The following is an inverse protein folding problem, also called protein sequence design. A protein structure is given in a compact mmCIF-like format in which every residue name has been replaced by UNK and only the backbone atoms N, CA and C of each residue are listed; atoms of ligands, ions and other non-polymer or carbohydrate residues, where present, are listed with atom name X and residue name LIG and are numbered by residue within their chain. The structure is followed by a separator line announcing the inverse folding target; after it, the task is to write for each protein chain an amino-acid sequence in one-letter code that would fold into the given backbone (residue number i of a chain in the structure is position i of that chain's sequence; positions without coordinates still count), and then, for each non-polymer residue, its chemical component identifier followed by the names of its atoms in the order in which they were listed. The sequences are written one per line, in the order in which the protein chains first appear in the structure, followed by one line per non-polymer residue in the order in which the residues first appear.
data_IF_814776722385
#
_entry.id   IF_814776722385
#
_cell.length_a   1.000
_cell.length_b   1.000
_cell.length_c   1.000
_cell.angle_alpha   90.00
_cell.angle_beta   90.00
_cell.angle_gamma   90.00
#
_symmetry.space_group_name_H-M   'P 1'
#
loop_
_entity.id
_entity.type
_entity.pdbx_description
1 polymer ?
#
# COMPACT_ATOMS: atom_id res chain seq x y z
N UNK A 1 -32.46 46.85 17.99
CA UNK A 1 -33.61 47.26 16.87
C UNK A 1 -33.17 47.52 15.92
N UNK A 2 -33.70 46.65 14.62
CA UNK A 2 -35.00 46.08 13.99
C UNK A 2 -35.03 44.72 13.96
N UNK A 3 -35.94 43.79 14.25
CA UNK A 3 -36.56 42.49 13.75
C UNK A 3 -37.19 42.81 12.45
N UNK A 4 -37.53 42.25 11.36
CA UNK A 4 -38.13 41.92 10.06
C UNK A 4 -38.70 40.29 9.98
N UNK A 5 -39.51 40.17 10.29
CA UNK A 5 -40.35 38.60 10.44
C UNK A 5 -40.62 38.16 8.72
N UNK A 6 -40.20 36.91 8.69
CA UNK A 6 -41.19 35.92 7.74
C UNK A 6 -42.39 36.89 7.10
N UNK A 7 -43.27 35.81 5.96
CA UNK A 7 -44.33 34.86 6.24
C UNK A 7 -44.06 33.76 5.06
N UNK A 8 -44.81 32.58 5.61
CA UNK A 8 -44.76 31.29 4.80
C UNK A 8 -46.11 31.78 4.23
N UNK A 9 -46.57 30.53 3.20
CA UNK A 9 -47.58 29.86 3.00
C UNK A 9 -47.35 28.82 1.54
N UNK A 10 -47.55 28.10 2.00
CA UNK A 10 -48.70 27.13 1.59
C UNK A 10 -49.83 26.98 0.76
N UNK A 11 -49.73 25.85 0.62
CA UNK A 11 -50.96 24.75 -0.45
C UNK A 11 -50.24 24.09 -1.77
N UNK A 12 -50.76 23.17 -1.92
CA UNK A 12 -52.00 22.46 -2.07
C UNK A 12 -51.57 21.07 -3.06
N UNK A 13 -51.48 19.69 -2.44
CA UNK A 13 -52.55 18.70 -2.66
C UNK A 13 -52.69 18.42 -4.11
N UNK A 14 -52.67 17.20 -4.49
CA UNK A 14 -53.56 16.44 -5.34
C UNK A 14 -53.36 14.97 -4.99
N UNK A 15 -54.42 14.24 -4.93
CA UNK A 15 -54.51 12.74 -4.52
C UNK A 15 -55.53 12.80 -5.82
N UNK A 16 -54.79 11.34 -6.65
CA UNK A 16 -55.75 10.62 -7.35
C UNK A 16 -55.28 9.26 -7.26
N UNK A 17 -56.32 8.31 -7.04
CA UNK A 17 -56.25 6.69 -6.75
C UNK A 17 -57.36 6.63 -7.47
N UNK A 18 -56.76 5.63 -8.50
CA UNK A 18 -57.80 4.36 -9.07
C UNK A 18 -57.04 3.61 -9.31
N UNK A 19 -57.43 1.80 -9.12
CA UNK A 19 -57.93 0.94 -8.81
C UNK A 19 -57.59 -0.48 -9.74
N UNK A 20 -58.00 -1.30 -8.49
CA UNK A 20 -57.77 -2.64 -8.68
C UNK A 20 -58.18 -3.53 -9.64
N UNK A 21 -58.19 -4.37 -10.03
CA UNK A 21 -58.39 -5.24 -11.62
C UNK A 21 -57.72 -7.06 -10.90
N UNK A 22 -58.12 -7.70 -9.73
CA UNK A 22 -58.02 -9.20 -10.04
C UNK A 22 -58.27 -9.83 -11.13
N UNK A 23 -57.98 -10.39 -12.22
CA UNK A 23 -58.49 -11.65 -12.71
C UNK A 23 -57.54 -12.36 -12.98
N UNK A 24 -57.91 -14.05 -12.05
CA UNK A 24 -56.96 -15.55 -12.13
C UNK A 24 -57.81 -16.11 -13.28
N UNK A 25 -56.52 -17.03 -14.40
CA UNK A 25 -56.76 -17.98 -15.03
C UNK A 25 -55.48 -18.78 -15.05
N UNK A 26 -55.60 -19.81 -15.33
CA UNK A 26 -54.42 -20.95 -15.17
C UNK A 26 -53.93 -21.04 -16.49
N UNK A 27 -52.43 -21.48 -16.22
CA UNK A 27 -51.78 -22.52 -16.89
C UNK A 27 -50.70 -22.27 -18.70
N UNK A 28 -49.86 -21.96 -19.29
CA UNK A 28 -49.30 -22.37 -19.71
C UNK A 28 -47.77 -22.06 -19.98
N UNK A 29 -46.95 -23.27 -19.99
CA UNK A 29 -45.28 -22.97 -20.43
C UNK A 29 -45.44 -21.97 -21.52
N UNK A 30 -44.20 -20.85 -21.14
CA UNK A 30 -43.07 -21.12 -22.54
C UNK A 30 -42.18 -20.04 -22.43
N UNK A 31 -40.71 -20.45 -22.44
CA UNK A 31 -39.74 -19.95 -22.67
C UNK A 31 -39.59 -18.39 -23.00
N UNK A 32 -39.23 -17.35 -22.41
CA UNK A 32 -38.36 -16.90 -23.23
C UNK A 32 -37.76 -15.65 -22.50
N UNK A 33 -36.01 -15.20 -22.61
CA UNK A 33 -35.49 -14.27 -22.67
C UNK A 33 -35.89 -12.82 -21.61
N UNK A 34 -35.69 -12.86 -20.57
CA UNK A 34 -35.36 -10.93 -19.87
C UNK A 34 -33.75 -10.90 -19.67
N UNK A 35 -33.89 -10.16 -20.74
CA UNK A 35 -33.08 -9.71 -21.55
C UNK A 35 -32.87 -8.45 -19.96
N UNK A 36 -31.39 -8.77 -19.06
CA UNK A 36 -30.50 -8.10 -17.63
C UNK A 36 -29.98 -7.32 -18.86
N UNK A 37 -30.13 -6.07 -19.20
CA UNK A 37 -28.93 -5.34 -19.15
C UNK A 37 -28.46 -4.68 -18.30
N UNK A 38 -27.17 -5.67 -17.79
CA UNK A 38 -26.79 -4.91 -16.87
C UNK A 38 -25.68 -4.31 -17.19
N UNK A 39 -25.76 -3.54 -16.58
CA UNK A 39 -24.07 -1.74 -17.16
C UNK A 39 -23.03 -2.97 -16.53
N UNK A 40 -22.26 -3.07 -17.33
CA UNK A 40 -20.58 -3.79 -16.76
C UNK A 40 -20.10 -3.05 -15.89
N UNK A 41 -20.06 -3.40 -14.86
CA UNK A 41 -19.17 -3.01 -13.51
C UNK A 41 -18.16 -3.09 -14.30
N UNK A 42 -17.84 -1.82 -14.93
CA UNK A 42 -15.89 -1.13 -14.65
C UNK A 42 -14.98 -2.32 -13.52
N UNK A 43 -14.73 -3.44 -14.21
CA UNK A 43 -13.86 -4.07 -12.98
C UNK A 43 -12.79 -3.18 -13.12
N UNK A 44 -11.91 -2.60 -11.98
CA UNK A 44 -10.80 -1.92 -11.83
C UNK A 44 -9.89 -2.73 -12.56
N UNK A 45 -8.72 -2.22 -13.03
CA UNK A 45 -7.83 -2.58 -13.56
C UNK A 45 -7.11 -3.17 -12.50
N UNK A 46 -6.11 -4.58 -12.53
CA UNK A 46 -5.48 -5.36 -11.60
C UNK A 46 -4.19 -4.01 -11.17
N UNK A 47 -3.95 -4.21 -9.83
CA UNK A 47 -2.95 -3.22 -9.06
C UNK A 47 -1.87 -3.88 -9.43
N UNK A 48 -0.79 -3.07 -10.26
CA UNK A 48 0.29 -3.58 -10.59
C UNK A 48 0.89 -4.58 -9.04
N UNK A 49 1.81 -5.69 -9.35
CA UNK A 49 2.32 -6.43 -8.49
C UNK A 49 3.30 -6.00 -7.80
N UNK A 50 4.33 -4.79 -8.91
CA UNK A 50 5.49 -4.52 -9.32
C UNK A 50 5.42 -3.11 -7.98
N UNK A 51 6.43 -2.92 -6.88
CA UNK A 51 6.42 -1.78 -6.15
C UNK A 51 7.88 -0.79 -6.48
N UNK A 52 7.91 0.58 -6.25
CA UNK A 52 9.44 0.80 -6.17
C UNK A 52 9.13 1.45 -5.08
N UNK A 53 10.32 1.29 -4.31
CA UNK A 53 10.56 1.97 -2.65
C UNK A 53 11.51 3.25 -2.78
N UNK A 54 11.47 4.21 -2.09
CA UNK A 54 12.41 4.93 -2.16
C UNK A 54 12.81 5.48 -0.64
N UNK A 55 13.95 5.71 -0.21
CA UNK A 55 14.37 5.77 1.47
C UNK A 55 15.65 6.76 1.37
N UNK A 56 14.93 8.23 1.93
CA UNK A 56 16.43 8.99 2.06
C UNK A 56 15.87 10.19 3.02
N UNK A 57 16.82 11.08 3.62
CA UNK A 57 16.78 11.27 4.39
C UNK A 57 16.31 13.18 4.21
N UNK A 58 15.54 13.69 4.48
CA UNK A 58 15.49 15.28 4.09
C UNK A 58 15.68 16.34 5.58
N UNK A 59 16.06 17.41 5.16
CA UNK A 59 16.01 18.82 6.15
C UNK A 59 14.50 18.99 6.84
N UNK A 60 13.86 18.95 5.72
CA UNK A 60 12.24 19.40 6.39
C UNK A 60 11.04 18.12 5.64
N UNK A 61 10.39 17.68 6.48
CA UNK A 61 9.13 16.43 5.98
C UNK A 61 8.40 17.49 5.03
N UNK A 62 7.82 18.86 5.42
CA UNK A 62 6.57 19.67 5.05
C UNK A 62 7.31 20.14 3.20
N UNK A 63 8.63 20.64 3.50
CA UNK A 63 9.49 20.88 2.44
C UNK A 63 9.91 20.04 1.23
N UNK A 64 10.04 18.52 1.71
CA UNK A 64 10.00 17.06 0.80
C UNK A 64 8.66 17.42 0.55
N UNK A 65 7.61 16.99 1.09
CA UNK A 65 6.57 17.04 0.42
C UNK A 65 5.87 18.10 -0.24
N UNK A 66 5.69 19.30 -0.09
CA UNK A 66 5.16 19.99 -1.13
C UNK A 66 6.10 19.88 -2.55
N UNK A 67 7.44 19.51 -2.29
CA UNK A 67 8.15 19.34 -3.82
C UNK A 67 7.70 17.77 -4.12
N UNK A 68 7.61 16.76 -3.67
CA UNK A 68 6.56 15.25 -3.94
C UNK A 68 5.65 15.54 -4.55
N UNK A 69 4.77 16.36 -4.31
CA UNK A 69 3.45 16.41 -4.37
C UNK A 69 3.42 17.19 -5.83
N UNK A 70 3.98 18.18 -5.90
CA UNK A 70 4.09 19.01 -7.22
C UNK A 70 4.66 17.83 -8.53
N UNK A 71 5.32 16.75 -8.35
CA UNK A 71 6.02 15.92 -9.48
C UNK A 71 4.92 15.00 -9.07
N UNK A 72 3.46 14.75 -9.11
CA UNK A 72 2.22 13.85 -8.98
C UNK A 72 1.91 13.40 -10.83
N UNK A 73 1.89 14.50 -11.01
CA UNK A 73 1.75 14.34 -12.84
C UNK A 73 2.67 13.51 -13.56
N UNK A 74 3.92 14.29 -13.40
CA UNK A 74 5.18 13.59 -14.06
C UNK A 74 5.16 12.21 -13.70
N UNK A 75 5.48 11.60 -12.38
CA UNK A 75 5.12 10.36 -12.20
C UNK A 75 3.99 9.23 -13.00
N UNK A 76 3.12 9.77 -12.63
CA UNK A 76 1.73 9.65 -13.27
C UNK A 76 2.09 8.89 -14.79
N UNK A 77 2.08 9.76 -15.16
CA UNK A 77 2.92 10.19 -17.02
C UNK A 77 3.53 8.73 -17.19
N UNK A 78 4.48 8.29 -16.11
CA UNK A 78 5.38 6.95 -16.92
C UNK A 78 4.93 5.88 -15.94
N UNK A 79 3.49 6.21 -15.72
CA UNK A 79 2.87 4.33 -14.74
C UNK A 79 3.29 4.77 -13.20
N UNK A 80 3.67 5.16 -12.42
CA UNK A 80 3.79 5.36 -10.78
C UNK A 80 3.40 6.23 -10.05
N UNK A 81 2.57 5.08 -9.73
CA UNK A 81 1.32 5.46 -8.84
C UNK A 81 1.56 5.47 -7.18
N UNK A 82 1.62 6.63 -6.60
CA UNK A 82 1.72 6.79 -4.95
C UNK A 82 0.94 5.79 -4.58
N UNK A 83 1.13 5.25 -3.36
CA UNK A 83 0.84 4.04 -2.70
C UNK A 83 0.70 4.30 -0.92
N UNK A 84 2.14 4.31 -0.36
CA UNK A 84 2.23 4.77 1.02
C UNK A 84 3.32 6.07 1.09
N UNK A 85 3.33 6.73 1.52
CA UNK A 85 4.19 8.31 2.39
C UNK A 85 4.55 7.18 3.86
N UNK A 86 5.16 7.73 4.16
CA UNK A 86 5.94 7.23 5.75
C UNK A 86 7.42 7.40 6.07
N UNK A 87 7.63 8.22 7.19
CA UNK A 87 8.74 8.52 8.18
C UNK A 87 9.20 7.33 9.19
N UNK A 88 10.62 7.69 9.54
CA UNK A 88 11.23 6.56 10.45
C UNK A 88 10.74 6.82 11.75
N UNK A 89 10.74 5.80 12.12
CA UNK A 89 9.78 5.90 14.04
C UNK A 89 11.11 7.05 14.49
N UNK A 90 12.66 6.09 14.70
CA UNK A 90 13.48 6.56 15.07
C UNK A 90 13.48 7.95 14.63
N UNK A 91 13.70 8.50 13.31
CA UNK A 91 14.12 9.24 12.62
C UNK A 91 13.01 9.98 12.28
N UNK A 92 12.12 10.85 12.12
CA UNK A 92 11.01 11.31 11.09
C UNK A 92 11.52 11.96 10.28
N UNK A 93 12.65 12.58 10.09
CA UNK A 93 13.41 13.27 8.92
C UNK A 93 13.92 12.00 7.67
N UNK A 94 13.54 10.62 7.83
CA UNK A 94 14.17 9.74 6.41
C UNK A 94 12.80 9.31 6.21
N UNK A 95 12.22 9.96 4.68
CA UNK A 95 11.10 9.79 4.73
C UNK A 95 11.15 8.39 3.83
N UNK A 96 10.15 7.68 3.60
CA UNK A 96 9.96 6.20 3.00
C UNK A 96 8.64 6.11 2.38
N UNK A 97 8.98 5.99 1.07
CA UNK A 97 7.48 6.09 -0.08
C UNK A 97 7.92 4.64 -1.15
N UNK A 98 6.56 4.41 -0.95
CA UNK A 98 6.09 3.12 -1.80
C UNK A 98 5.38 3.65 -2.94
N UNK A 99 5.33 3.26 -4.52
CA UNK A 99 4.53 3.44 -5.50
C UNK A 99 4.28 2.21 -6.33
N UNK A 100 3.25 1.70 -6.56
CA UNK A 100 2.76 0.95 -7.56
C UNK A 100 3.56 1.27 -9.07
N UNK A 101 3.83 0.68 -9.93
CA UNK A 101 4.77 0.74 -10.90
C UNK A 101 4.27 0.16 -12.46
N UNK A 102 3.60 0.40 -13.10
CA UNK A 102 3.26 -0.17 -14.52
C UNK A 102 4.50 -1.10 -15.25
N UNK A 103 5.88 -0.23 -15.16
CA UNK A 103 7.01 -0.62 -16.27
C UNK A 103 8.30 -0.39 -15.08
N UNK A 104 8.78 -1.17 -14.54
CA UNK A 104 10.32 -1.29 -13.89
C UNK A 104 11.29 -0.33 -14.76
N UNK A 105 11.09 -0.33 -16.23
CA UNK A 105 12.38 0.39 -16.76
C UNK A 105 11.53 1.93 -16.86
N UNK A 106 10.58 1.94 -17.40
CA UNK A 106 10.36 3.51 -17.47
C UNK A 106 10.42 3.92 -15.70
N UNK A 107 10.24 3.52 -14.71
CA UNK A 107 10.55 4.06 -13.08
C UNK A 107 11.85 4.16 -13.13
N UNK A 108 13.05 3.14 -13.58
CA UNK A 108 14.34 3.23 -13.47
C UNK A 108 14.72 4.64 -14.26
N UNK A 109 14.29 4.49 -15.37
CA UNK A 109 14.20 5.84 -16.49
C UNK A 109 14.23 7.46 -16.11
N UNK A 110 12.79 7.26 -15.37
CA UNK A 110 12.56 8.03 -14.48
C UNK A 110 13.40 8.76 -13.10
N UNK A 111 13.76 7.73 -12.39
CA UNK A 111 14.74 8.22 -11.53
C UNK A 111 16.18 8.65 -11.66
N UNK A 112 16.85 7.60 -12.76
CA UNK A 112 17.95 7.90 -13.10
C UNK A 112 17.89 9.53 -14.22
N UNK A 113 16.96 10.24 -14.14
CA UNK A 113 16.96 11.72 -15.20
C UNK A 113 17.88 12.48 -14.17
N UNK A 114 19.13 13.20 -15.18
CA UNK A 114 19.69 13.86 -14.67
C UNK A 114 19.83 15.43 -13.89
N UNK A 115 18.55 15.65 -14.15
CA UNK A 115 18.13 16.54 -12.99
C UNK A 115 17.37 16.29 -11.91
N UNK A 116 17.34 14.75 -11.46
CA UNK A 116 16.70 14.43 -10.23
C UNK A 116 17.39 14.72 -8.97
N UNK A 117 18.88 14.20 -8.71
CA UNK A 117 19.49 14.82 -8.34
C UNK A 117 19.34 16.50 -7.68
N UNK A 118 19.20 17.51 -8.53
CA UNK A 118 18.95 18.66 -8.52
C UNK A 118 17.67 19.09 -8.01
N UNK A 119 16.57 18.17 -8.31
CA UNK A 119 15.18 18.31 -7.72
C UNK A 119 15.15 17.71 -6.29
N UNK A 120 15.80 16.65 -6.02
CA UNK A 120 15.93 15.73 -4.92
C UNK A 120 16.58 17.03 -3.84
N UNK A 121 18.18 17.52 -4.13
CA UNK A 121 18.83 18.85 -3.43
C UNK A 121 17.61 20.00 -3.30
N UNK A 122 16.73 20.07 -3.94
CA UNK A 122 15.65 21.45 -3.89
C UNK A 122 14.85 21.17 -2.89
N UNK A 123 14.81 20.00 -3.30
CA UNK A 123 13.43 18.93 -2.36
C UNK A 123 14.13 19.14 -0.91
N UNK A 124 14.93 19.33 -0.51
CA UNK A 124 15.67 19.38 1.12
C UNK A 124 16.55 18.03 1.00
N UNK A 125 16.55 16.96 0.43
CA UNK A 125 17.36 15.75 0.67
C UNK A 125 18.62 15.95 0.90
N UNK A 126 19.45 15.03 1.54
CA UNK A 126 20.56 15.44 2.33
C UNK A 126 21.39 13.85 2.21
N UNK A 127 22.60 13.99 2.62
CA UNK A 127 23.59 12.42 2.26
C UNK A 127 23.69 12.07 1.48
N UNK A 128 23.47 10.71 1.37
CA UNK A 128 24.21 10.15 0.13
C UNK A 128 22.91 9.90 -1.04
N UNK A 129 21.97 10.51 -1.19
CA UNK A 129 20.91 10.62 -2.01
C UNK A 129 19.75 9.25 -1.40
N UNK A 130 18.94 8.85 -2.38
CA UNK A 130 17.83 8.27 -2.00
C UNK A 130 18.72 6.85 -1.93
N UNK A 131 17.89 5.58 -1.61
CA UNK A 131 17.73 4.27 -1.54
C UNK A 131 16.78 3.47 -2.54
N UNK A 132 16.47 3.31 -3.33
CA UNK A 132 15.90 2.91 -4.45
C UNK A 132 15.73 1.85 -4.35
N UNK A 133 14.52 0.67 -3.78
CA UNK A 133 14.78 -0.63 -4.48
C UNK A 133 13.26 -1.02 -5.72
N UNK A 134 13.08 -2.22 -6.33
CA UNK A 134 12.08 -2.53 -6.92
C UNK A 134 11.79 -4.19 -6.27
N UNK A 135 10.76 -4.22 -6.04
CA UNK A 135 10.34 -5.58 -5.89
C UNK A 135 9.00 -6.06 -6.65
N UNK A 136 8.76 -7.15 -6.60
CA UNK A 136 7.76 -8.02 -7.14
C UNK A 136 7.29 -8.56 -5.67
N UNK A 137 6.03 -8.24 -5.66
CA UNK A 137 5.13 -8.87 -4.13
C UNK A 137 4.45 -10.08 -4.78
N UNK A 138 4.91 -10.98 -4.03
CA UNK A 138 4.06 -12.35 -3.60
C UNK A 138 3.09 -12.73 -2.88
N UNK A 139 2.74 -11.79 -1.83
CA UNK A 139 1.56 -11.58 -0.98
C UNK A 139 1.59 -10.07 -0.78
N UNK A 140 0.20 -9.43 -0.85
CA UNK A 140 -0.01 -8.13 -0.10
C UNK A 140 -1.75 -8.82 0.70
N UNK A 141 -1.53 -8.56 1.69
CA UNK A 141 -2.92 -7.84 2.58
C UNK A 141 -2.98 -6.27 2.41
N UNK A 142 -4.39 -6.11 2.10
CA UNK A 142 -4.64 -4.75 1.90
C UNK A 142 -5.66 -4.68 2.54
N UNK A 143 -6.45 -5.61 3.80
CA UNK A 143 -6.57 -5.45 4.85
C UNK A 143 -6.77 -3.41 5.71
N UNK A 144 -7.43 -2.84 5.58
CA UNK A 144 -7.68 -1.79 6.60
C UNK A 144 -6.81 -1.98 8.27
N UNK A 145 -6.57 -1.11 8.77
CA UNK A 145 -5.61 -1.73 10.18
C UNK A 145 -5.37 0.00 10.33
N UNK A 146 -5.80 -0.04 12.08
CA UNK A 146 -5.67 1.54 12.89
C UNK A 146 -4.13 1.11 12.98
N UNK A 147 -3.38 0.31 12.90
CA UNK A 147 -2.05 0.19 13.58
C UNK A 147 -1.06 0.90 11.86
N UNK A 148 -0.21 2.01 12.30
CA UNK A 148 0.36 2.74 11.37
C UNK A 148 1.55 2.60 11.04
N UNK A 149 2.12 2.09 12.66
CA UNK A 149 3.64 1.64 12.59
C UNK A 149 3.82 0.08 11.60
N UNK A 150 4.79 -0.08 10.94
CA UNK A 150 5.09 -1.05 10.26
C UNK A 150 7.02 -0.87 10.52
N UNK A 151 6.70 -2.48 10.07
CA UNK A 151 8.84 -2.74 9.89
C UNK A 151 8.66 -3.34 8.60
N UNK A 152 10.00 -2.52 7.89
CA UNK A 152 10.65 -3.49 6.71
C UNK A 152 11.83 -3.92 6.77
N UNK A 153 11.68 -5.42 6.16
CA UNK A 153 13.19 -5.93 6.80
C UNK A 153 13.46 -6.75 5.35
N UNK A 154 14.91 -6.30 4.98
CA UNK A 154 15.12 -6.60 3.83
C UNK A 154 16.24 -7.93 4.04
N UNK A 155 16.26 -9.25 3.54
CA UNK A 155 17.50 -9.57 3.60
C UNK A 155 18.26 -10.70 2.66
N UNK A 156 19.24 -11.59 2.74
CA UNK A 156 19.73 -12.23 1.18
C UNK A 156 19.08 -13.59 1.60
N UNK A 157 18.92 -14.57 1.00
CA UNK A 157 18.77 -15.89 0.93
C UNK A 157 19.48 -17.35 -0.06
N UNK A 158 19.35 -18.04 0.21
CA UNK A 158 20.26 -18.82 -0.34
C UNK A 158 19.24 -19.57 -1.72
N UNK A 159 18.08 -19.80 -1.21
CA UNK A 159 16.79 -20.26 -1.87
C UNK A 159 15.42 -19.99 -1.41
N UNK A 160 15.09 -19.19 -2.41
CA UNK A 160 13.54 -18.45 -2.45
C UNK A 160 12.47 -19.32 -2.15
N UNK A 161 12.29 -20.92 -2.47
CA UNK A 161 11.30 -21.38 -2.15
C UNK A 161 11.61 -22.34 -1.03
N UNK A 162 12.71 -22.65 -0.34
CA UNK A 162 13.00 -23.08 1.33
C UNK A 162 13.07 -22.03 2.19
N UNK A 163 13.22 -21.04 1.55
CA UNK A 163 13.41 -19.58 2.84
C UNK A 163 11.69 -19.11 2.87
N UNK A 164 11.05 -19.43 1.90
CA UNK A 164 9.17 -19.10 2.01
C UNK A 164 8.61 -20.48 2.61
N UNK A 165 8.63 -21.42 1.88
CA UNK A 165 8.39 -22.62 3.56
C UNK A 165 8.81 -22.40 5.01
N UNK A 166 9.82 -22.11 5.42
CA UNK A 166 10.38 -21.54 7.04
C UNK A 166 9.32 -20.47 6.95
N UNK A 167 9.49 -19.75 6.35
CA UNK A 167 8.88 -18.50 6.84
C UNK A 167 7.43 -18.18 6.93
N UNK A 168 6.54 -19.24 6.11
CA UNK A 168 4.74 -19.65 5.97
C UNK A 168 4.92 -20.49 7.68
N UNK A 169 6.14 -21.40 8.04
CA UNK A 169 5.58 -22.32 9.22
C UNK A 169 5.82 -21.66 10.17
N UNK A 170 6.58 -20.29 10.26
CA UNK A 170 6.99 -19.67 11.66
C UNK A 170 5.95 -18.47 11.54
N UNK A 171 4.54 -18.46 10.85
CA UNK A 171 3.47 -17.47 11.17
C UNK A 171 3.14 -17.07 12.22
N UNK A 172 2.93 -18.15 12.84
CA UNK A 172 2.73 -17.79 14.55
C UNK A 172 3.11 -17.42 15.41
N UNK A 173 4.63 -17.62 15.16
CA UNK A 173 5.60 -16.58 16.31
C UNK A 173 5.74 -15.18 15.88
N UNK A 174 5.33 -14.99 14.77
CA UNK A 174 5.72 -13.45 14.49
C UNK A 174 4.10 -12.64 14.20
N UNK A 175 2.82 -13.22 14.42
CA UNK A 175 1.58 -13.09 15.36
C UNK A 175 1.72 -12.86 17.05
N UNK A 176 2.56 -14.09 17.78
CA UNK A 176 2.69 -13.42 18.94
C UNK A 176 3.61 -12.59 19.40
N UNK A 177 4.82 -12.29 18.50
CA UNK A 177 5.25 -11.21 18.75
C UNK A 177 4.65 -9.67 18.19
N UNK A 178 3.49 -9.75 17.37
CA UNK A 178 2.46 -8.08 17.49
C UNK A 178 2.95 -8.31 15.86
N UNK A 179 3.69 -8.84 15.42
CA UNK A 179 3.99 -8.42 14.05
C UNK A 179 2.32 -8.96 12.84
N UNK A 180 2.15 -8.75 11.73
CA UNK A 180 0.95 -9.26 11.08
C UNK A 180 1.68 -8.68 9.58
N UNK A 181 1.41 -9.57 8.83
CA UNK A 181 2.23 -9.97 7.30
C UNK A 181 1.33 -9.14 6.44
N UNK A 182 2.00 -8.10 5.87
CA UNK A 182 1.33 -6.72 4.97
C UNK A 182 1.99 -7.26 3.60
N UNK A 183 3.35 -7.54 3.58
CA UNK A 183 3.76 -7.87 2.09
C UNK A 183 5.01 -9.00 2.41
N UNK A 184 4.66 -9.76 1.43
CA UNK A 184 6.20 -10.67 1.34
C UNK A 184 6.49 -10.30 -0.80
N UNK A 185 8.01 -9.70 -0.67
CA UNK A 185 8.25 -10.05 -2.00
C UNK A 185 9.85 -10.05 -2.22
N UNK A 186 10.40 -10.39 -3.61
CA UNK A 186 11.49 -9.94 -4.14
C UNK A 186 12.10 -9.90 -4.67
N UNK A 187 13.34 -9.15 -4.75
CA UNK A 187 13.48 -7.90 -5.23
C UNK A 187 13.18 -8.20 -7.53
N UNK A 188 13.20 -7.36 -8.35
CA UNK A 188 12.98 -7.48 -9.49
C UNK A 188 14.37 -7.89 -10.14
N UNK A 189 14.44 -8.74 -11.04
CA UNK A 189 15.66 -9.68 -10.92
C UNK A 189 17.17 -10.04 -10.22
N UNK A 190 16.57 -10.30 -9.00
CA UNK A 190 17.45 -11.25 -8.30
C UNK A 190 16.37 -11.48 -6.89
N UNK A 191 15.60 -13.05 -6.93
CA UNK A 191 15.02 -13.66 -6.51
C UNK A 191 15.75 -14.18 -4.64
N UNK A 192 17.04 -13.87 -4.83
CA UNK A 192 17.38 -14.19 -3.08
C UNK A 192 17.47 -12.88 -2.53
N UNK A 193 17.22 -12.40 -2.72
CA UNK A 193 16.71 -10.37 -1.78
C UNK A 193 15.45 -10.27 -1.57
N UNK A 194 15.02 -10.91 -0.27
CA UNK A 194 13.59 -10.63 -0.03
C UNK A 194 13.46 -9.63 0.79
N UNK A 195 12.04 -9.24 0.48
CA UNK A 195 11.43 -7.89 1.12
C UNK A 195 10.19 -8.14 1.90
N UNK A 196 10.26 -7.67 2.85
CA UNK A 196 9.25 -8.24 4.20
C UNK A 196 8.22 -6.40 4.62
N UNK A 197 7.36 -6.59 4.61
CA UNK A 197 6.34 -5.86 5.62
C UNK A 197 6.03 -5.98 6.37
N UNK A 198 5.41 -5.65 7.41
CA UNK A 198 4.89 -5.71 8.94
C UNK A 198 4.21 -5.03 9.68
N UNK A 199 3.07 -4.94 9.75
CA UNK A 199 2.40 -4.00 11.15
C UNK A 199 2.68 -4.33 12.15
N UNK A 200 3.05 -3.54 12.86
CA UNK A 200 3.29 -3.72 14.41
C UNK A 200 2.14 -3.24 15.47
N UNK A 201 2.08 -4.39 16.05
CA UNK A 201 0.82 -3.55 16.84
C UNK A 201 1.28 -3.88 18.53
N UNK A 202 2.67 -4.38 18.94
CA UNK A 202 3.70 -3.98 19.86
C UNK A 202 4.98 -4.30 19.34
N UNK A 203 5.85 -2.70 19.72
CA UNK A 203 6.93 -2.36 19.12
C UNK A 203 8.03 -3.04 20.07
N UNK A 204 7.57 -3.36 21.60
CA UNK A 204 8.61 -4.13 22.40
C UNK A 204 9.00 -5.50 21.99
N UNK A 205 7.44 -6.20 21.67
CA UNK A 205 7.61 -7.53 21.50
C UNK A 205 7.92 -8.04 19.92
N UNK A 206 7.86 -7.21 19.20
CA UNK A 206 8.72 -7.36 18.00
C UNK A 206 9.98 -6.99 17.48
N UNK A 207 10.78 -5.96 18.80
CA UNK A 207 11.82 -5.68 18.88
C UNK A 207 12.65 -6.91 19.72
N UNK A 208 11.86 -7.40 20.69
CA UNK A 208 12.35 -8.56 21.12
C UNK A 208 12.70 -9.75 20.32
N UNK A 209 11.52 -9.90 19.46
CA UNK A 209 11.44 -11.62 18.66
C UNK A 209 12.85 -11.35 17.87
N UNK A 210 12.52 -10.27 16.91
CA UNK A 210 13.72 -9.44 16.05
C UNK A 210 15.01 -9.83 16.37
N UNK A 211 15.26 -10.19 17.74
CA UNK A 211 16.53 -10.13 18.84
C UNK A 211 16.97 -11.69 19.51
N UNK A 212 16.17 -12.41 19.39
CA UNK A 212 15.93 -13.67 19.68
C UNK A 212 16.42 -14.87 18.95
N UNK A 213 16.90 -15.50 19.94
CA UNK A 213 17.92 -16.62 19.12
C UNK A 213 17.59 -17.45 18.53
N UNK A 214 15.77 -17.72 18.85
CA UNK A 214 15.51 -18.45 18.25
C UNK A 214 14.77 -18.17 16.30
N UNK A 215 14.85 -16.63 16.59
CA UNK A 215 14.60 -16.28 15.23
C UNK A 215 15.74 -16.14 14.20
N UNK A 216 16.71 -15.77 14.66
CA UNK A 216 18.07 -15.96 14.44
C UNK A 216 18.70 -17.37 13.95
N UNK A 217 17.85 -18.43 14.74
CA UNK A 217 18.07 -19.87 14.16
C UNK A 217 17.25 -20.65 13.41
N UNK A 218 15.88 -20.01 13.57
CA UNK A 218 14.83 -20.31 12.03
C UNK A 218 15.61 -19.34 10.71
N UNK A 219 15.98 -18.66 10.94
CA UNK A 219 16.86 -17.59 9.81
C UNK A 219 17.50 -18.43 8.84
N UNK A 220 18.59 -18.90 9.77
CA UNK A 220 19.87 -19.59 9.96
C UNK A 220 19.09 -21.34 8.99
N UNK A 221 18.73 -21.46 9.25
CA UNK A 221 17.67 -22.87 8.89
C UNK A 221 17.48 -22.86 8.02
N UNK A 222 16.47 -21.33 7.40
CA UNK A 222 15.46 -21.15 6.24
C UNK A 222 16.50 -20.46 5.21
N UNK A 223 18.15 -20.40 5.43
CA UNK A 223 18.93 -20.28 4.45
C UNK A 223 18.98 -18.60 4.03
N UNK A 224 18.86 -18.08 5.12
CA UNK A 224 19.15 -16.51 5.44
C UNK A 224 20.33 -16.11 5.42
N UNK A 225 20.87 -15.31 4.44
CA UNK A 225 22.74 -15.08 4.37
C UNK A 225 22.83 -13.52 4.68
N UNK A 226 23.12 -13.37 6.17
CA UNK A 226 24.21 -12.11 6.50
C UNK A 226 23.29 -11.63 7.12
N UNK A 227 23.38 -10.31 8.37
CA UNK A 227 22.33 -9.71 8.75
C UNK A 227 21.15 -8.76 8.06
N UNK A 228 19.89 -9.10 8.73
CA UNK A 228 18.77 -8.52 7.30
C UNK A 228 19.26 -6.58 8.31
N UNK A 229 18.63 -6.08 6.86
CA UNK A 229 18.17 -4.58 7.44
C UNK A 229 16.61 -4.18 7.71
N UNK A 230 16.81 -3.62 8.50
CA UNK A 230 15.58 -3.52 9.33
C UNK A 230 15.06 -1.98 9.48
N UNK A 231 14.17 -1.44 9.23
CA UNK A 231 13.90 -0.13 9.29
C UNK A 231 12.11 0.31 10.29
N UNK A 232 12.45 0.44 10.74
CA UNK A 232 10.50 0.91 11.34
C UNK A 232 10.10 2.01 10.67
N UNK A 233 9.01 2.04 10.43
CA UNK A 233 8.01 3.92 10.03
C UNK A 233 6.63 3.82 10.33
N UNK A 234 6.50 4.86 10.37
CA UNK A 234 5.38 5.02 10.44
C UNK A 234 4.57 5.34 9.62
N UNK A 235 3.08 5.35 8.92
CA UNK A 235 2.96 5.47 8.06
C UNK A 235 2.06 7.00 8.07
N UNK A 236 2.30 8.02 7.09
CA UNK A 236 1.53 9.15 7.36
C UNK A 236 0.34 9.36 6.23
N UNK A 237 0.99 8.73 5.05
CA UNK A 237 0.10 8.83 3.98
C UNK A 237 -0.52 7.68 3.54
N UNK A 238 -1.81 6.83 2.61
CA UNK A 238 -1.75 5.93 2.34
C UNK A 238 -2.88 6.68 0.80
N UNK A 239 -2.13 6.29 0.00
CA UNK A 239 -3.52 7.01 -0.71
C UNK A 239 -4.62 5.77 -2.02
#
# INVERSE_FOLDING_TARGET
MKSVRLPAKLLFSAILLLSVSCNSGTDKKDKTGADSTGTPVATAAPVSQDIMTIKHKVTSYAKWKLAHDSGDSARLAVGMHNYVIARGVDDSNIVFIAMHIDSVEKAKAFANNPNMKDMMQKAGVIGSGAEVDYWHTVFTDTASMQQTVRVMIKHKVKDWDTWKKAFDEHKQSRVDAGLTDRVVSYAIGDTHMVGLVFAVSDMSKAKAFMNSKDLADKMKAGGVEGPPSIFFYQVVKKY
#
